data_IF_805851900314
#
_entry.id   IF_805851900314
#
_cell.length_a   1.000
_cell.length_b   1.000
_cell.length_c   1.000
_cell.angle_alpha   90.00
_cell.angle_beta   90.00
_cell.angle_gamma   90.00
#
_symmetry.space_group_name_H-M   'P 1'
#
loop_
_entity.id
_entity.type
_entity.pdbx_description
1 polymer ?
#
# COMPACT_ATOMS: atom_id res chain seq x y z
N UNK A 1 -1.86 18.13 9.15
CA UNK A 1 -2.81 17.56 9.49
C UNK A 1 -3.04 15.96 8.31
N UNK A 2 -2.87 15.04 8.45
CA UNK A 2 -3.33 13.63 7.82
C UNK A 2 -4.28 13.32 7.62
N UNK A 3 -4.87 13.46 5.94
CA UNK A 3 -6.26 13.69 5.61
C UNK A 3 -6.25 12.33 5.53
N UNK A 4 -7.72 11.47 5.29
CA UNK A 4 -8.03 10.13 5.13
C UNK A 4 -8.09 10.19 3.34
N UNK A 5 -7.54 9.35 2.74
CA UNK A 5 -7.29 9.16 1.23
C UNK A 5 -8.90 8.29 0.76
N UNK A 6 -9.63 9.40 -0.17
CA UNK A 6 -11.12 8.68 0.21
C UNK A 6 -10.93 8.80 -1.91
N UNK A 7 -9.96 9.40 -2.37
CA UNK A 7 -10.28 9.15 -4.12
C UNK A 7 -8.53 9.40 -4.66
N UNK A 8 -8.40 8.82 -5.78
CA UNK A 8 -7.00 9.22 -6.21
C UNK A 8 -7.75 9.64 -8.03
N UNK A 9 -6.70 10.76 -8.34
CA UNK A 9 -6.74 10.48 -9.83
C UNK A 9 -5.84 9.69 -10.77
N UNK A 10 -6.95 9.26 -11.61
CA UNK A 10 -6.19 7.77 -12.79
C UNK A 10 -5.61 8.21 -13.94
N UNK A 11 -4.75 7.93 -14.49
CA UNK A 11 -3.69 8.35 -15.84
C UNK A 11 -4.92 8.72 -16.68
N UNK A 12 -5.37 8.79 -16.91
CA UNK A 12 -7.08 9.03 -18.05
C UNK A 12 -7.47 10.51 -17.05
N UNK A 13 -7.44 10.69 -16.27
CA UNK A 13 -7.73 11.84 -15.93
C UNK A 13 -8.98 11.88 -15.05
N UNK A 14 -9.78 10.71 -15.05
CA UNK A 14 -10.42 10.77 -13.90
C UNK A 14 -10.26 10.56 -12.49
N UNK A 15 -11.46 11.29 -12.00
CA UNK A 15 -11.23 10.98 -10.69
C UNK A 15 -11.87 9.66 -9.86
N UNK A 16 -11.49 8.48 -8.98
CA UNK A 16 -11.94 7.21 -8.42
C UNK A 16 -11.83 7.43 -6.94
N UNK A 17 -13.19 6.86 -6.68
CA UNK A 17 -13.42 7.20 -4.78
C UNK A 17 -13.03 5.90 -5.19
N UNK A 18 -12.53 5.75 -3.55
CA UNK A 18 -11.81 4.73 -2.94
C UNK A 18 -12.63 4.70 -1.03
N UNK A 19 -13.03 3.44 -0.68
CA UNK A 19 -13.22 2.82 0.54
C UNK A 19 -12.36 2.48 0.92
N UNK A 20 -11.44 2.68 1.92
CA UNK A 20 -10.00 1.52 3.02
C UNK A 20 -11.13 1.33 3.99
N UNK A 21 -12.35 1.16 4.69
CA UNK A 21 -12.77 1.00 5.38
C UNK A 21 -13.21 -0.54 5.25
N UNK A 22 -12.40 -1.41 4.81
CA UNK A 22 -13.01 -3.01 4.37
C UNK A 22 -13.68 -3.75 5.25
N UNK A 23 -14.33 -4.35 5.35
CA UNK A 23 -14.97 -6.02 5.97
C UNK A 23 -14.04 -7.21 6.08
N UNK A 24 -13.98 -7.99 6.91
CA UNK A 24 -13.06 -8.92 7.26
C UNK A 24 -13.49 -9.48 6.14
N UNK A 25 -14.77 -9.87 5.47
CA UNK A 25 -15.25 -10.30 4.20
C UNK A 25 -14.65 -9.69 2.93
N UNK A 26 -14.44 -8.76 2.97
CA UNK A 26 -14.11 -8.07 1.73
C UNK A 26 -12.33 -8.26 1.63
N UNK A 27 -11.56 -8.37 2.46
CA UNK A 27 -10.40 -8.98 2.86
C UNK A 27 -9.90 -10.77 2.45
N UNK A 28 -10.61 -11.36 3.00
CA UNK A 28 -10.93 -12.54 2.87
C UNK A 28 -10.71 -12.82 1.27
N UNK A 29 -12.37 -12.12 0.63
CA UNK A 29 -12.63 -12.34 -0.57
C UNK A 29 -11.01 -11.90 -1.98
N UNK A 30 -10.95 -10.34 -1.32
CA UNK A 30 -9.52 -9.87 -1.97
C UNK A 30 -8.39 -11.23 -2.14
N UNK A 31 -8.01 -12.06 -0.94
CA UNK A 31 -6.86 -12.94 -0.63
C UNK A 31 -7.32 -14.17 -1.16
N UNK A 32 -8.53 -14.11 -1.99
CA UNK A 32 -9.57 -15.60 -2.49
C UNK A 32 -8.51 -15.40 -4.11
N UNK A 33 -9.37 -14.03 -4.76
CA UNK A 33 -9.26 -13.69 -5.91
C UNK A 33 -7.67 -12.98 -6.20
N UNK A 34 -6.81 -13.35 -5.43
CA UNK A 34 -5.62 -13.07 -6.00
C UNK A 34 -4.92 -11.94 -5.30
N UNK A 35 -6.12 -10.93 -5.17
CA UNK A 35 -5.33 -9.28 -5.13
C UNK A 35 -4.83 -9.17 -4.40
N UNK A 36 -4.40 -9.55 -2.83
CA UNK A 36 -3.77 -9.62 -1.77
C UNK A 36 -3.13 -10.85 -1.25
N UNK A 37 -1.99 -10.96 -0.65
CA UNK A 37 -1.25 -11.66 -0.35
C UNK A 37 -2.48 -12.92 1.10
N UNK A 38 -2.39 -14.10 1.00
CA UNK A 38 -3.06 -14.75 1.69
C UNK A 38 -2.99 -14.68 3.56
N UNK A 39 -1.88 -14.37 3.64
CA UNK A 39 -1.40 -14.12 5.12
C UNK A 39 -1.61 -12.65 5.36
N UNK A 40 -1.74 -11.82 4.65
CA UNK A 40 -1.96 -10.31 5.30
C UNK A 40 -3.18 -10.34 6.36
N UNK A 41 -3.87 -10.64 6.69
CA UNK A 41 -4.84 -10.74 7.76
C UNK A 41 -4.06 -11.38 8.63
N UNK A 42 -3.38 -12.00 8.80
CA UNK A 42 -2.53 -13.14 10.06
C UNK A 42 -1.03 -12.02 10.30
N UNK A 43 -0.69 -11.38 9.41
CA UNK A 43 0.55 -10.49 9.18
C UNK A 43 -0.07 -9.10 10.33
N UNK A 44 -1.19 -8.88 10.43
CA UNK A 44 -2.23 -7.40 10.64
C UNK A 44 -2.39 -7.64 11.74
N UNK A 45 -2.81 -9.08 12.21
CA UNK A 45 -3.57 -9.81 13.69
C UNK A 45 -2.37 -9.62 14.91
N UNK A 46 -1.05 -10.07 13.89
CA UNK A 46 0.45 -10.37 14.56
C UNK A 46 1.35 -8.73 14.76
N UNK A 47 0.32 -7.79 14.16
CA UNK A 47 1.24 -6.37 14.47
C UNK A 47 2.93 -6.14 13.91
N UNK A 48 3.06 -7.74 12.90
CA UNK A 48 4.02 -7.97 12.73
C UNK A 48 3.97 -8.19 10.67
N UNK A 49 3.65 -6.73 10.26
CA UNK A 49 3.88 -5.99 8.57
C UNK A 49 5.42 -5.51 9.06
N UNK A 50 6.47 -6.92 8.78
CA UNK A 50 8.06 -6.11 8.92
C UNK A 50 7.38 -5.01 7.78
N UNK A 51 8.37 -4.07 6.98
CA UNK A 51 8.02 -2.74 6.18
C UNK A 51 9.17 -3.78 5.05
N UNK A 52 9.20 -4.88 5.47
CA UNK A 52 10.65 -5.45 3.99
C UNK A 52 9.40 -6.25 3.67
N UNK A 53 8.07 -6.43 4.64
CA UNK A 53 7.35 -7.94 3.41
C UNK A 53 6.15 -7.23 2.85
N UNK A 54 6.04 -5.59 2.38
CA UNK A 54 5.20 -5.36 1.53
C UNK A 54 5.62 -4.80 -0.07
N UNK A 55 5.18 -5.54 -0.63
CA UNK A 55 5.11 -5.26 -2.02
C UNK A 55 4.41 -4.72 -2.91
N UNK A 56 4.72 -3.85 -4.05
CA UNK A 56 3.93 -3.65 -4.98
C UNK A 56 2.84 -3.90 -5.01
N UNK A 57 2.86 -5.13 -5.51
CA UNK A 57 1.04 -6.13 -5.73
C UNK A 57 -0.06 -6.12 -4.32
N UNK A 58 0.88 -5.70 -3.09
CA UNK A 58 -0.36 -5.71 -2.08
C UNK A 58 -0.58 -4.21 -2.07
N UNK A 59 -0.09 -3.29 -2.47
CA UNK A 59 -0.31 -1.88 -2.46
C UNK A 59 -1.21 -1.73 -3.74
N UNK A 60 -1.06 -2.44 -4.86
CA UNK A 60 -2.50 -2.19 -6.06
C UNK A 60 -3.21 -2.75 -6.15
N UNK A 61 -2.95 -4.13 -5.13
CA UNK A 61 -4.19 -4.98 -4.98
C UNK A 61 -5.05 -4.30 -3.71
N UNK A 62 -4.27 -3.51 -2.57
CA UNK A 62 -5.21 -2.58 -1.68
C UNK A 62 -5.79 -1.32 -2.53
N UNK A 63 -5.58 -0.82 -3.52
CA UNK A 63 -6.08 0.43 -4.51
C UNK A 63 -7.16 -0.58 -5.17
N UNK A 64 -7.27 -1.64 -5.48
CA UNK A 64 -7.99 -2.48 -6.47
C UNK A 64 -9.44 -2.46 -5.31
N UNK A 65 -8.87 -3.09 -3.67
CA UNK A 65 -9.94 -3.14 -3.15
C UNK A 65 -10.78 -2.37 -2.85
N UNK A 66 -10.05 -0.92 -2.63
CA UNK A 66 -10.83 -0.30 -1.83
C UNK A 66 -11.31 0.57 -2.73
N UNK A 67 -11.27 0.90 -4.00
CA UNK A 67 -12.20 0.87 -5.58
C UNK A 67 -13.24 0.60 -5.32
N UNK A 68 -12.93 -0.62 -5.23
CA UNK A 68 -14.14 -1.94 -5.53
C UNK A 68 -15.67 -1.50 -4.64
N UNK A 69 -14.89 -1.67 -2.91
CA UNK A 69 -15.59 -1.22 -2.01
C UNK A 69 -16.00 -0.16 -1.93
N UNK A 70 -15.72 0.68 -3.01
CA UNK A 70 -16.69 2.20 -2.70
C UNK A 70 -17.69 1.98 -4.07
N UNK A 71 -17.32 0.90 -4.19
CA UNK A 71 -18.68 0.36 -5.24
C UNK A 71 -18.03 0.93 -6.92
N UNK A 72 -16.98 0.70 -7.21
CA UNK A 72 -16.18 0.48 -8.27
C UNK A 72 -16.93 -0.61 -8.99
N UNK A 73 -16.94 -0.86 -10.67
CA UNK A 73 -17.01 -1.90 -11.16
C UNK A 73 -16.30 -1.94 -11.90
N UNK A 74 -14.83 -1.59 -12.34
CA UNK A 74 -14.06 -1.78 -13.46
C UNK A 74 -13.42 -2.98 -13.32
N UNK A 75 -13.14 -4.05 -13.56
CA UNK A 75 -12.44 -5.19 -13.57
C UNK A 75 -10.75 -4.88 -13.44
N UNK A 76 -10.28 -5.66 -12.09
CA UNK A 76 -8.86 -5.51 -12.01
C UNK A 76 -7.70 -5.21 -13.64
N UNK A 77 -7.79 -6.15 -14.60
CA UNK A 77 -7.34 -5.77 -15.49
C UNK A 77 -7.33 -4.02 -15.89
N UNK A 78 -8.84 -3.72 -16.38
CA UNK A 78 -9.19 -2.35 -16.90
C UNK A 78 -8.38 -1.51 -15.61
N UNK A 79 -8.72 -1.78 -14.30
CA UNK A 79 -8.45 -0.89 -13.18
C UNK A 79 -6.74 -0.59 -13.01
N UNK A 80 -6.23 -1.53 -13.83
CA UNK A 80 -4.62 -1.31 -13.60
C UNK A 80 -3.91 -0.55 -14.78
N UNK A 81 -4.83 -0.47 -15.88
CA UNK A 81 -4.40 0.66 -17.01
C UNK A 81 -4.65 1.94 -16.88
N UNK A 82 -5.51 2.75 -15.33
CA UNK A 82 -6.27 3.59 -15.18
C UNK A 82 -5.11 4.36 -14.06
N UNK A 83 -4.80 2.89 -13.15
CA UNK A 83 -3.93 3.36 -11.47
C UNK A 83 -2.56 3.88 -11.95
N UNK A 84 -2.63 4.80 -11.55
CA UNK A 84 -1.52 5.94 -11.57
C UNK A 84 -0.16 5.03 -10.42
N UNK A 85 1.02 5.46 -11.39
CA UNK A 85 2.37 4.51 -9.89
C UNK A 85 2.61 5.52 -9.40
N UNK A 86 1.94 6.09 -7.87
CA UNK A 86 2.13 6.52 -7.26
C UNK A 86 2.31 6.21 -5.98
N UNK A 87 3.65 6.13 -5.60
CA UNK A 87 4.03 4.83 -4.40
C UNK A 87 3.09 5.70 -3.01
N UNK A 88 3.23 6.80 -2.89
CA UNK A 88 2.62 7.55 -2.08
C UNK A 88 1.13 6.90 -1.95
N UNK A 89 0.65 7.62 -2.71
CA UNK A 89 -0.80 7.43 -2.50
C UNK A 89 -1.54 5.72 -2.75
N UNK A 90 -0.44 4.67 -3.06
CA UNK A 90 -0.39 3.56 -2.86
C UNK A 90 -0.29 3.00 -1.74
N UNK A 91 0.85 3.52 -1.40
CA UNK A 91 1.28 3.45 -0.34
C UNK A 91 0.48 3.73 1.38
N UNK A 92 0.41 5.03 1.14
CA UNK A 92 -1.17 5.55 2.39
C UNK A 92 -2.77 4.85 2.16
N UNK A 93 -3.10 4.24 0.80
CA UNK A 93 -4.20 3.28 0.64
C UNK A 93 -3.92 2.08 1.21
N UNK A 94 -2.96 1.46 0.91
CA UNK A 94 -2.32 -0.05 2.03
C UNK A 94 -2.43 0.57 3.42
N UNK A 95 -1.87 1.85 3.85
CA UNK A 95 -1.58 1.86 4.92
C UNK A 95 -2.84 2.16 6.09
N UNK A 96 -3.38 3.06 5.39
CA UNK A 96 -4.94 3.20 5.84
C UNK A 96 -6.46 1.94 5.68
N UNK A 97 -5.79 1.10 4.84
CA UNK A 97 -6.81 -0.25 4.89
C UNK A 97 -6.21 -1.02 6.35
N UNK A 98 -4.96 -1.23 6.79
CA UNK A 98 -4.52 -2.12 7.27
C UNK A 98 -4.49 -1.38 8.86
N UNK A 99 -4.78 -0.04 8.93
CA UNK A 99 -5.29 0.52 10.43
C UNK A 99 -6.66 0.48 10.50
N UNK A 100 -7.31 0.47 9.94
CA UNK A 100 -9.22 0.29 9.62
C UNK A 100 -9.72 1.62 9.13
N UNK A 101 -9.18 2.07 7.85
CA UNK A 101 -9.70 3.01 7.16
C UNK A 101 -9.21 4.29 8.31
N UNK A 102 -8.77 4.63 9.28
CA UNK A 102 -8.00 5.64 10.11
C UNK A 102 -6.90 6.91 9.03
N UNK A 103 -6.70 7.91 8.98
CA UNK A 103 -5.53 8.66 8.44
C UNK A 103 -4.39 8.42 8.98
N UNK A 104 -3.29 8.11 8.10
CA UNK A 104 -1.85 7.52 8.52
C UNK A 104 -1.36 8.57 8.64
N UNK A 105 -0.21 8.89 9.56
CA UNK A 105 1.00 10.13 10.11
C UNK A 105 1.90 9.81 8.40
N UNK A 106 1.51 9.66 7.38
CA UNK A 106 2.29 9.87 6.45
C UNK A 106 4.40 10.44 6.40
N UNK A 107 4.28 11.34 7.80
CA UNK A 107 5.39 11.58 7.94
C UNK A 107 5.91 10.55 9.25
N UNK A 108 5.61 9.61 10.16
CA UNK A 108 6.07 8.52 10.35
C UNK A 108 6.58 7.14 8.87
N UNK A 109 5.11 7.66 8.41
CA UNK A 109 5.86 6.48 7.33
C UNK A 109 7.18 6.64 6.20
N UNK A 110 6.91 7.62 6.20
CA UNK A 110 8.41 8.25 5.10
C UNK A 110 9.48 8.03 5.52
N UNK A 111 9.18 8.71 6.59
CA UNK A 111 10.89 8.63 7.53
C UNK A 111 11.09 7.34 7.47
N UNK A 112 10.19 6.41 7.94
CA UNK A 112 10.83 4.69 7.79
C UNK A 112 11.20 4.11 6.51
N UNK A 113 10.58 4.96 5.75
CA UNK A 113 10.73 4.13 4.17
C UNK A 113 12.16 4.55 3.78
N UNK A 114 12.02 6.41 4.29
CA UNK A 114 13.60 6.80 4.16
C UNK A 114 15.02 6.44 4.58
N UNK A 115 14.55 6.15 5.94
CA UNK A 115 15.37 5.54 7.36
C UNK A 115 16.07 4.17 6.76
N UNK A 116 15.11 2.85 5.68
CA UNK A 116 15.51 1.96 5.15
C UNK A 116 16.16 2.16 3.44
N UNK A 117 15.45 3.08 3.01
CA UNK A 117 16.19 3.35 1.39
C UNK A 117 17.11 3.83 1.47
N UNK A 118 17.95 4.93 2.65
CA UNK A 118 19.42 5.28 2.88
C UNK A 118 20.17 4.08 2.61
N UNK A 119 20.99 3.31 1.21
CA UNK A 119 22.40 2.82 1.54
C UNK A 119 23.01 2.83 2.05
N UNK A 120 23.18 1.70 2.92
CA UNK A 120 24.78 1.89 3.96
C UNK A 120 25.75 2.65 3.31
N UNK A 121 26.75 3.71 3.78
CA UNK A 121 27.87 4.26 3.25
C UNK A 121 28.62 2.96 3.64
N UNK A 122 28.69 2.71 2.30
CA UNK A 122 30.36 1.65 2.38
C UNK A 122 31.73 2.52 2.46
N UNK A 123 32.10 3.21 3.86
CA UNK A 123 33.07 3.73 3.49
C UNK A 123 34.15 2.74 3.08
N UNK A 124 35.03 2.96 2.84
CA UNK A 124 36.45 2.15 2.19
C UNK A 124 37.12 1.45 2.88
N UNK A 125 37.05 0.82 2.24
CA UNK A 125 38.85 -0.46 2.91
C UNK A 125 39.40 0.48 3.59
N UNK A 126 39.70 -0.20 4.68
CA UNK A 126 41.16 0.03 5.50
C UNK A 126 42.15 -0.54 4.55
N UNK A 127 43.11 -0.14 4.46
CA UNK A 127 44.56 -0.16 4.34
C UNK A 127 45.07 -2.10 4.32
N UNK A 128 45.40 -2.21 3.04
CA UNK A 128 46.80 -2.94 3.36
C UNK A 128 47.92 -2.50 3.63
N UNK A 129 48.29 -2.75 4.92
CA UNK A 129 49.81 -2.36 5.36
C UNK A 129 50.31 -3.51 5.69
N UNK A 130 51.41 -4.23 5.40
CA UNK A 130 52.37 -5.27 5.62
C UNK A 130 52.45 -6.49 5.05
#
# INVERSE_FOLDING_TARGET
MNDLITSFKGTDGNEYSIDTRISIGTLRKAQQDGHLKKDLLTQMLKRSVKQDSVDVDDMVGAAYVAYSNAGGKMPYSEFLEILPLDFEILGNIFAQMVTGGKPVDVSAYRKEIEKNTKKPNHHHQKRFQN
#
